data_IF_758555768981
#
_entry.id   IF_758555768981
#
_cell.length_a   1.000
_cell.length_b   1.000
_cell.length_c   1.000
_cell.angle_alpha   90.00
_cell.angle_beta   90.00
_cell.angle_gamma   90.00
#
_symmetry.space_group_name_H-M   'P 1'
#
loop_
_entity.id
_entity.type
_entity.pdbx_description
1 polymer ?
#
# COMPACT_ATOMS: atom_id res chain seq x y z
N UNK A 1 6.44 0.38 -21.36
CA UNK A 1 6.85 -1.18 -20.50
C UNK A 1 5.38 -1.16 -19.54
N UNK A 2 5.34 -2.65 -19.81
CA UNK A 2 4.21 -3.42 -18.83
C UNK A 2 4.77 -2.99 -17.41
N UNK A 3 3.92 -2.47 -16.38
CA UNK A 3 4.10 -2.64 -14.77
C UNK A 3 3.17 -3.15 -14.50
N UNK A 4 3.48 -4.13 -13.45
CA UNK A 4 1.91 -4.45 -12.23
C UNK A 4 1.99 -3.54 -11.53
N UNK A 5 0.42 -3.64 -10.84
CA UNK A 5 0.24 -2.56 -9.52
C UNK A 5 -0.50 -2.98 -8.96
N UNK A 6 -0.60 -2.65 -7.60
CA UNK A 6 -1.87 -3.20 -6.35
C UNK A 6 -2.97 -2.07 -5.98
N UNK A 7 -4.20 -2.65 -5.85
CA UNK A 7 -5.09 -1.89 -5.89
C UNK A 7 -5.56 -2.09 -4.43
N UNK A 8 -5.79 -1.62 -3.32
CA UNK A 8 -6.19 -1.63 -2.08
C UNK A 8 -7.17 -1.11 -1.55
N UNK A 9 -8.48 -1.98 -1.06
CA UNK A 9 -9.45 -1.37 0.06
C UNK A 9 -8.99 -1.47 1.53
N UNK A 10 -8.28 -0.45 2.37
CA UNK A 10 -8.11 -0.92 3.71
C UNK A 10 -8.76 -1.55 4.00
N UNK A 11 -9.42 -2.33 4.13
CA UNK A 11 -10.23 -3.25 5.40
C UNK A 11 -9.55 -3.68 6.64
N UNK A 12 -8.18 -3.54 6.30
CA UNK A 12 -7.63 -4.55 7.41
C UNK A 12 -7.07 -3.60 8.32
N UNK A 13 -6.22 -3.65 9.48
CA UNK A 13 -5.78 -2.85 10.52
C UNK A 13 -4.66 -2.29 9.29
N UNK A 14 -4.64 -0.69 9.81
CA UNK A 14 -2.93 -0.56 8.96
C UNK A 14 -1.84 -1.05 8.78
N UNK A 15 -1.21 -1.75 10.01
CA UNK A 15 -0.32 -2.47 9.37
C UNK A 15 -0.47 -3.39 8.86
N UNK A 16 -1.53 -4.53 8.69
CA UNK A 16 -1.68 -5.35 7.55
C UNK A 16 -1.68 -4.81 5.89
N UNK A 17 -1.99 -4.12 6.07
CA UNK A 17 -2.12 -2.79 5.25
C UNK A 17 -0.43 -2.83 4.27
N UNK A 18 0.07 -2.37 5.36
CA UNK A 18 1.59 -1.72 5.03
C UNK A 18 2.25 -2.97 5.04
N UNK A 19 2.21 -4.06 5.40
CA UNK A 19 2.86 -5.70 5.39
C UNK A 19 2.36 -6.12 3.92
N UNK A 20 1.12 -5.77 3.60
CA UNK A 20 0.37 -6.18 1.88
C UNK A 20 1.52 -5.47 1.44
N UNK A 21 1.38 -3.95 1.50
CA UNK A 21 2.74 -3.33 0.36
C UNK A 21 4.12 -3.37 0.10
N UNK A 22 4.62 -3.86 1.76
CA UNK A 22 5.99 -4.58 1.41
C UNK A 22 6.06 -5.94 0.53
N UNK A 23 5.43 -6.76 1.07
CA UNK A 23 5.69 -7.87 -0.01
C UNK A 23 4.81 -7.64 -1.48
N UNK A 24 4.37 -6.84 -1.49
CA UNK A 24 4.17 -6.60 -2.99
C UNK A 24 5.47 -5.93 -3.69
N UNK A 25 6.23 -4.95 -3.05
CA UNK A 25 7.68 -4.25 -3.38
C UNK A 25 8.02 -4.98 -3.58
N UNK A 26 8.47 -6.77 -2.78
CA UNK A 26 9.28 -7.70 -3.20
C UNK A 26 9.16 -8.71 -4.03
N UNK A 27 7.94 -8.05 -4.66
CA UNK A 27 7.39 -9.05 -5.87
C UNK A 27 7.03 -8.47 -7.21
N UNK A 28 8.29 -7.35 -6.70
CA UNK A 28 8.38 -6.17 -8.16
C UNK A 28 7.11 -5.97 -8.51
N UNK A 29 5.60 -5.12 -7.87
CA UNK A 29 5.29 -4.62 -8.06
C UNK A 29 5.60 -2.75 -7.76
N UNK A 30 5.17 -2.39 -9.01
CA UNK A 30 5.94 -0.78 -9.31
C UNK A 30 4.98 0.36 -8.91
N UNK A 31 3.76 0.35 -8.77
CA UNK A 31 2.77 0.70 -7.78
C UNK A 31 1.90 0.70 -6.92
N UNK A 32 1.00 1.32 -5.69
CA UNK A 32 0.20 0.62 -4.98
C UNK A 32 -0.43 1.62 -4.84
N UNK A 33 -1.99 1.65 -4.96
CA UNK A 33 -2.54 2.65 -4.89
C UNK A 33 -4.03 1.55 -3.79
N UNK A 34 -4.05 2.71 -2.65
CA UNK A 34 -4.99 2.75 -1.34
C UNK A 34 -6.02 3.50 -1.77
N UNK A 35 -7.28 2.57 -1.50
CA UNK A 35 -8.80 3.47 -1.37
C UNK A 35 -8.83 4.62 -0.16
N UNK A 36 -9.40 5.40 -0.94
CA UNK A 36 -10.03 6.82 0.67
C UNK A 36 -11.29 6.14 1.12
N UNK A 37 -11.81 5.55 2.18
CA UNK A 37 -12.79 5.24 2.56
C UNK A 37 -12.84 5.78 3.61
N UNK A 38 -14.15 6.70 3.81
CA UNK A 38 -14.57 7.10 4.66
C UNK A 38 -14.37 6.56 6.73
N UNK A 39 -14.70 5.50 6.72
CA UNK A 39 -15.42 4.09 7.92
C UNK A 39 -13.82 3.56 7.86
N UNK A 40 -12.80 3.27 6.99
CA UNK A 40 -11.40 2.41 7.05
C UNK A 40 -10.21 3.17 7.89
N UNK A 41 -8.92 2.79 7.61
CA UNK A 41 -7.91 3.84 8.54
C UNK A 41 -7.79 4.79 7.76
N UNK A 42 -7.31 5.98 8.12
CA UNK A 42 -6.65 6.84 7.18
C UNK A 42 -5.73 6.77 6.49
N UNK A 43 -6.06 7.80 5.07
CA UNK A 43 -5.32 6.95 4.10
C UNK A 43 -3.91 7.20 3.71
N UNK A 44 -3.58 8.49 4.48
CA UNK A 44 -2.40 9.31 4.73
C UNK A 44 -1.73 8.86 5.87
N UNK A 45 -2.25 8.26 6.75
CA UNK A 45 -1.49 7.70 7.87
C UNK A 45 -0.98 6.11 7.05
N UNK A 46 -1.88 5.27 6.51
CA UNK A 46 -1.73 3.98 5.82
C UNK A 46 -0.08 4.49 5.02
N UNK A 47 -0.26 5.27 4.21
CA UNK A 47 0.52 5.71 3.15
C UNK A 47 1.99 6.15 3.90
N UNK A 48 1.74 7.22 4.78
CA UNK A 48 3.22 7.79 5.99
C UNK A 48 3.80 6.52 6.15
N UNK A 49 3.46 5.73 7.09
CA UNK A 49 3.96 4.22 7.11
C UNK A 49 4.68 3.55 6.74
N UNK A 50 3.84 3.44 5.33
CA UNK A 50 4.39 2.51 4.28
C UNK A 50 5.31 2.76 3.13
N UNK A 51 5.53 4.38 2.94
CA UNK A 51 6.66 5.04 2.34
C UNK A 51 8.30 5.14 3.23
N UNK A 52 7.80 4.82 5.16
CA UNK A 52 8.91 4.34 5.58
C UNK A 52 9.29 3.26 5.41
N UNK A 53 8.35 2.08 5.50
CA UNK A 53 8.84 0.33 5.34
C UNK A 53 9.11 0.08 3.95
N UNK A 54 9.21 0.96 2.68
CA UNK A 54 8.83 0.54 1.47
C UNK A 54 10.31 1.27 1.39
N UNK A 55 10.82 1.36 -0.31
CA UNK A 55 12.28 2.10 -0.68
C UNK A 55 12.10 2.49 -2.70
N UNK A 56 10.85 1.73 -3.42
CA UNK A 56 11.02 1.69 -4.71
C UNK A 56 9.49 1.66 -5.43
N UNK A 57 8.70 1.13 -4.70
CA UNK A 57 7.29 0.82 -4.96
C UNK A 57 6.97 2.18 -5.04
N UNK A 58 5.41 2.35 -5.90
CA UNK A 58 5.09 3.91 -5.55
C UNK A 58 3.46 4.09 -5.31
#
# INVERSE_FOLDING_TARGET
>A
MIEMGLQIIPVMPVQEVVDTIRVAESLGYRYCVVADEGFMPDVYVTLGVAARETSTIR
#
